data_IF_607885999981
#
_entry.id   IF_607885999981
#
_cell.length_a   1.000
_cell.length_b   1.000
_cell.length_c   1.000
_cell.angle_alpha   90.00
_cell.angle_beta   90.00
_cell.angle_gamma   90.00
#
_symmetry.space_group_name_H-M   'P 1'
#
loop_
_entity.id
_entity.type
_entity.pdbx_description
1 polymer ?
#
# COMPACT_ATOMS: atom_id res chain seq x y z
N UNK A 1 0.25 4.18 22.91
CA UNK A 1 -1.13 3.75 22.34
C UNK A 1 -1.93 4.55 21.61
N UNK A 2 -1.42 5.48 20.81
CA UNK A 2 -1.52 6.15 19.46
C UNK A 2 -1.53 5.23 17.88
N UNK A 3 -0.29 4.70 18.45
CA UNK A 3 0.45 4.05 16.87
C UNK A 3 -0.72 3.27 16.14
N UNK A 4 -1.41 2.38 17.08
CA UNK A 4 -2.60 1.41 16.26
C UNK A 4 -3.40 2.00 15.53
N UNK A 5 -3.77 3.28 16.20
CA UNK A 5 -5.28 4.62 15.42
C UNK A 5 -4.70 4.71 13.62
N UNK A 6 -3.03 5.18 13.76
CA UNK A 6 -2.44 5.86 12.36
C UNK A 6 -2.64 4.47 11.34
N UNK A 7 -2.61 3.02 12.20
CA UNK A 7 -2.82 2.16 10.98
C UNK A 7 -4.31 1.93 10.50
N UNK A 8 -5.28 3.06 10.96
CA UNK A 8 -6.96 3.07 10.18
C UNK A 8 -6.87 3.59 9.16
N UNK A 9 -6.08 5.19 9.78
CA UNK A 9 -6.05 6.06 8.49
C UNK A 9 -5.35 6.00 7.77
N UNK A 10 -4.23 5.46 7.67
CA UNK A 10 -3.27 4.46 6.52
C UNK A 10 -4.06 3.98 5.46
N UNK A 11 -5.65 3.57 6.07
CA UNK A 11 -6.38 3.10 4.72
C UNK A 11 -7.05 3.69 4.02
N UNK A 12 -7.63 4.96 4.32
CA UNK A 12 -8.36 5.67 4.00
C UNK A 12 -7.53 6.10 2.34
N UNK A 13 -6.20 6.81 2.15
CA UNK A 13 -5.98 6.50 1.06
C UNK A 13 -6.09 5.61 -0.14
N UNK A 14 -6.38 3.79 0.50
CA UNK A 14 -6.69 3.13 -0.25
C UNK A 14 -8.11 3.18 -0.98
N UNK A 15 -9.12 4.06 -0.36
CA UNK A 15 -10.41 4.62 -1.27
C UNK A 15 -10.43 5.37 -1.95
N UNK A 16 -9.66 6.60 -1.55
CA UNK A 16 -9.35 7.83 -2.99
C UNK A 16 -9.05 7.06 -4.35
N UNK A 17 -8.38 5.89 -4.35
CA UNK A 17 -8.07 5.35 -5.62
C UNK A 17 -8.79 4.13 -6.22
N UNK A 18 -9.91 4.00 -5.67
CA UNK A 18 -10.72 3.00 -6.16
C UNK A 18 -11.60 3.92 -7.76
N UNK A 19 -11.22 4.94 -7.30
CA UNK A 19 -11.78 5.68 -8.63
C UNK A 19 -10.67 5.94 -9.80
N UNK A 20 -9.61 5.70 -9.92
CA UNK A 20 -8.30 5.59 -10.75
C UNK A 20 -7.88 4.46 -11.16
N UNK A 21 -8.63 3.35 -10.89
CA UNK A 21 -8.25 2.15 -11.26
C UNK A 21 -9.01 1.31 -12.36
N UNK A 22 -9.88 2.48 -12.73
CA UNK A 22 -10.61 1.91 -14.07
C UNK A 22 -9.62 2.78 -15.09
N UNK A 23 -8.96 3.94 -14.76
CA UNK A 23 -7.85 4.57 -15.55
C UNK A 23 -6.65 4.09 -15.71
N UNK A 24 -5.85 3.23 -14.90
CA UNK A 24 -4.64 2.77 -14.67
C UNK A 24 -4.47 1.02 -15.33
N UNK A 25 -5.87 0.67 -14.83
CA UNK A 25 -5.73 -0.95 -15.24
C UNK A 25 -5.59 -1.64 -13.33
N UNK A 26 -6.44 -2.32 -12.94
CA UNK A 26 -6.05 -3.13 -11.78
C UNK A 26 -4.93 -3.76 -11.73
N UNK A 27 -4.31 -4.13 -12.41
CA UNK A 27 -2.97 -5.25 -12.34
C UNK A 27 -1.74 -4.38 -12.54
N UNK A 28 -1.84 -2.82 -12.66
CA UNK A 28 -0.79 -2.21 -12.31
C UNK A 28 -1.11 -1.45 -11.06
N UNK A 29 -2.05 -1.32 -10.39
CA UNK A 29 -2.26 -0.91 -9.19
C UNK A 29 -1.82 -1.56 -7.72
N UNK A 30 -2.46 -3.12 -8.08
CA UNK A 30 -1.52 -4.23 -7.04
C UNK A 30 -0.23 -4.23 -7.26
N UNK A 31 0.30 -3.98 -8.35
CA UNK A 31 1.48 -3.85 -8.50
C UNK A 31 2.45 -3.61 -7.61
N UNK A 32 1.33 -1.63 -8.06
CA UNK A 32 2.28 -0.58 -7.36
C UNK A 32 2.14 -0.54 -5.51
N UNK A 33 0.96 -1.39 -5.28
CA UNK A 33 0.48 -1.45 -3.76
C UNK A 33 1.56 -2.44 -3.38
N UNK A 34 1.55 -3.77 -3.94
CA UNK A 34 2.33 -4.33 -3.09
C UNK A 34 4.13 -4.25 -3.01
N UNK A 35 4.18 -3.12 -4.31
CA UNK A 35 5.67 -2.48 -4.17
C UNK A 35 5.49 -1.70 -2.95
N UNK A 36 4.37 -0.88 -2.59
CA UNK A 36 4.62 -0.15 -1.56
C UNK A 36 4.78 -0.89 0.16
N UNK A 37 4.06 -2.00 -0.04
CA UNK A 37 4.15 -2.88 0.74
C UNK A 37 5.61 -3.48 1.39
N UNK A 38 6.10 -3.77 0.09
CA UNK A 38 7.71 -4.46 0.29
C UNK A 38 8.74 -3.54 0.86
N UNK A 39 8.31 -2.30 0.03
CA UNK A 39 9.56 -1.36 0.55
C UNK A 39 9.45 -0.76 1.95
N UNK A 40 8.10 -0.75 2.45
CA UNK A 40 7.82 -0.52 3.63
C UNK A 40 8.15 -1.45 4.53
N UNK A 41 8.37 -2.71 4.84
CA UNK A 41 8.32 -3.86 5.60
C UNK A 41 10.38 -3.92 4.92
N UNK A 42 10.74 -3.56 3.89
CA UNK A 42 12.16 -3.56 4.01
C UNK A 42 12.63 -1.94 4.97
N UNK A 43 11.79 -1.27 4.71
CA UNK A 43 12.55 -0.25 5.61
C UNK A 43 12.39 -0.62 7.13
N UNK A 44 11.14 -1.20 7.38
CA UNK A 44 11.00 -1.33 8.76
C UNK A 44 11.65 -2.55 9.13
N UNK A 45 12.59 -3.76 8.87
CA UNK A 45 13.72 -4.69 8.82
C UNK A 45 14.64 -3.67 8.89
N UNK A 46 15.57 -2.52 8.03
CA UNK A 46 16.16 -1.64 8.14
C UNK A 46 16.72 -1.28 9.49
N UNK A 47 15.40 -0.55 9.99
CA UNK A 47 15.29 0.39 11.19
C UNK A 47 15.30 -0.41 12.53
N UNK A 48 14.75 -1.82 12.10
CA UNK A 48 15.00 -2.51 13.60
C UNK A 48 16.57 -3.64 13.97
N UNK A 49 17.58 -3.16 12.64
CA UNK A 49 18.95 -3.49 12.59
C UNK A 49 18.79 -4.54 12.64
N UNK A 50 17.69 -5.75 11.64
CA UNK A 50 17.54 -6.77 11.56
C UNK A 50 18.37 -7.43 10.23
N UNK A 51 18.72 -5.93 9.51
CA UNK A 51 19.32 -6.57 7.78
C UNK A 51 21.16 -7.03 8.55
N UNK A 52 20.98 -8.40 9.08
CA UNK A 52 22.51 -8.50 8.27
C UNK A 52 22.65 -8.51 6.91
N UNK A 53 23.93 -8.02 6.63
CA UNK A 53 24.04 -8.24 4.94
C UNK A 53 24.56 -9.05 4.26
N UNK A 54 24.22 -10.70 5.20
CA UNK A 54 23.61 -12.06 4.65
C UNK A 54 22.55 -12.03 3.89
N UNK A 55 21.35 -11.40 4.15
CA UNK A 55 20.37 -11.88 3.51
C UNK A 55 20.23 -11.01 2.27
N UNK A 56 21.26 -11.39 1.71
CA UNK A 56 21.55 -11.05 -0.36
C UNK A 56 20.19 -11.70 -0.95
N UNK A 57 19.27 -12.52 -0.64
CA UNK A 57 18.15 -13.07 -1.00
C UNK A 57 16.96 -12.29 -1.02
N UNK A 58 16.87 -11.27 0.43
CA UNK A 58 15.79 -10.39 0.35
C UNK A 58 15.41 -9.58 -0.08
N UNK A 59 16.99 -8.65 -0.57
CA UNK A 59 17.40 -7.42 -1.64
C UNK A 59 17.03 -8.07 -2.91
N UNK A 60 17.67 -9.08 -3.52
CA UNK A 60 17.77 -9.72 -4.91
C UNK A 60 16.47 -9.63 -4.79
N UNK A 61 15.68 -10.28 -4.32
CA UNK A 61 13.87 -10.62 -4.38
C UNK A 61 13.32 -9.46 -4.28
N UNK A 62 13.87 -7.80 -3.86
CA UNK A 62 12.87 -6.90 -4.24
C UNK A 62 13.53 -6.26 -5.54
N UNK A 63 14.79 -6.42 -5.49
CA UNK A 63 15.00 -5.73 -7.10
C UNK A 63 14.72 -6.78 -8.19
N UNK A 64 14.61 -7.68 -8.50
CA UNK A 64 13.96 -8.54 -9.35
C UNK A 64 12.02 -8.19 -9.39
N UNK A 65 11.48 -8.02 -8.28
CA UNK A 65 10.00 -7.51 -7.79
C UNK A 65 10.13 -6.10 -8.77
N UNK A 66 10.77 -5.31 -8.73
CA UNK A 66 11.05 -3.85 -8.76
C UNK A 66 11.26 -3.68 -10.19
N UNK A 67 12.30 -4.94 -10.87
CA UNK A 67 12.48 -4.81 -12.28
C UNK A 67 11.27 -5.85 -12.84
N UNK A 68 10.96 -6.37 -12.45
CA UNK A 68 9.58 -7.81 -13.07
C UNK A 68 8.19 -6.32 -13.19
N UNK A 69 8.22 -5.73 -12.52
CA UNK A 69 6.99 -3.97 -12.28
C UNK A 69 7.56 -3.44 -13.48
N UNK A 70 9.05 -2.86 -13.34
CA UNK A 70 9.73 -1.94 -14.86
C UNK A 70 9.01 -2.60 -15.78
N UNK A 71 9.39 -4.06 -15.74
CA UNK A 71 9.81 -4.69 -17.47
C UNK A 71 8.23 -4.59 -17.77
N UNK A 72 7.27 -5.21 -16.99
CA UNK A 72 5.96 -5.10 -17.20
C UNK A 72 5.02 -3.80 -17.46
N UNK A 73 5.63 -2.74 -17.22
CA UNK A 73 5.39 -1.70 -17.16
C UNK A 73 5.17 -1.18 -18.82
N UNK A 74 6.42 -1.50 -19.28
CA UNK A 74 6.98 -1.04 -20.70
C UNK A 74 5.92 -1.15 -21.67
N UNK A 75 5.28 -2.66 -21.57
CA UNK A 75 4.09 -3.01 -22.58
C UNK A 75 2.57 -2.27 -22.50
N UNK A 76 2.35 -1.94 -20.90
CA UNK A 76 1.56 -0.61 -20.73
C UNK A 76 1.70 0.86 -21.46
N UNK A 77 2.85 1.67 -20.87
CA UNK A 77 3.41 2.54 -21.21
C UNK A 77 3.58 2.97 -23.24
N UNK A 78 3.64 1.74 -24.08
CA UNK A 78 3.50 1.93 -25.00
C UNK A 78 1.53 2.17 -25.58
N UNK A 79 0.74 1.16 -24.68
CA UNK A 79 -0.46 1.43 -24.92
C UNK A 79 -1.03 2.39 -24.24
N UNK A 80 -0.76 2.94 -23.50
CA UNK A 80 -0.96 4.25 -22.74
C UNK A 80 -0.27 5.72 -23.45
N UNK A 81 0.71 5.45 -24.70
CA UNK A 81 1.32 6.24 -24.91
C UNK A 81 0.00 6.91 -25.89
N UNK A 82 -0.77 5.74 -26.11
CA UNK A 82 -1.96 6.48 -28.04
C UNK A 82 -3.00 7.23 -27.23
N UNK A 83 -3.60 6.96 -26.16
CA UNK A 83 -4.87 7.04 -25.64
C UNK A 83 -4.80 9.20 -24.69
N UNK A 84 -3.66 9.52 -24.15
CA UNK A 84 -4.39 10.67 -23.37
C UNK A 84 -2.86 11.80 -22.58
N UNK A 85 -3.24 13.18 -23.62
CA UNK A 85 -2.80 14.12 -22.49
C UNK A 85 -2.97 14.82 -21.38
N UNK A 86 -3.13 14.07 -20.35
CA UNK A 86 -2.75 14.32 -18.79
C UNK A 86 -2.00 13.64 -17.75
N UNK A 87 -0.51 14.39 -17.97
CA UNK A 87 0.45 13.76 -17.52
C UNK A 87 0.01 14.24 -15.60
N UNK A 88 -0.18 15.02 -15.55
CA UNK A 88 -0.04 15.79 -13.70
C UNK A 88 -0.84 14.08 -12.74
N UNK A 89 -2.13 14.05 -13.37
CA UNK A 89 -3.19 13.12 -12.80
C UNK A 89 -2.81 11.80 -12.67
N UNK A 90 -2.16 11.30 -13.21
CA UNK A 90 -1.97 9.83 -13.48
C UNK A 90 -0.52 9.83 -12.44
N UNK A 91 0.19 10.48 -12.61
CA UNK A 91 1.09 10.41 -11.54
C UNK A 91 1.20 10.43 -10.30
N UNK A 92 -0.30 11.24 -9.80
CA UNK A 92 -1.48 11.34 -8.37
C UNK A 92 -1.40 10.21 -7.52
N UNK A 93 -2.04 9.15 -8.85
CA UNK A 93 -2.74 8.78 -8.88
C UNK A 93 -2.08 7.06 -8.00
N UNK A 94 -0.88 6.59 -8.98
CA UNK A 94 -0.02 6.19 -8.71
C UNK A 94 0.82 6.10 -7.69
N UNK A 95 1.30 7.52 -7.24
CA UNK A 95 1.81 7.45 -5.76
C UNK A 95 0.67 7.20 -4.77
N UNK A 96 -0.26 7.59 -5.31
CA UNK A 96 -1.52 7.20 -4.26
C UNK A 96 -1.42 6.08 -3.94
N UNK A 97 -1.30 5.07 -5.06
CA UNK A 97 -1.59 3.29 -4.63
C UNK A 97 -0.34 3.14 -3.81
N UNK A 98 1.13 3.83 -4.48
CA UNK A 98 2.15 3.12 -3.54
C UNK A 98 1.91 3.51 -2.05
N UNK A 99 1.51 4.87 -1.72
CA UNK A 99 1.28 5.12 -0.38
C UNK A 99 0.25 4.60 0.13
N UNK A 100 -0.66 4.24 -0.64
CA UNK A 100 -1.78 3.16 0.77
C UNK A 100 -1.31 1.70 0.45
N UNK A 101 -0.22 1.26 -0.39
CA UNK A 101 0.54 0.39 0.05
C UNK A 101 1.18 0.60 1.40
N UNK A 102 2.02 1.47 1.58
CA UNK A 102 2.56 1.66 2.56
C UNK A 102 2.04 1.54 3.77
N UNK A 103 0.52 2.14 3.84
CA UNK A 103 -0.37 2.46 4.80
C UNK A 103 -0.59 1.11 5.27
N UNK A 104 -1.08 0.22 4.32
CA UNK A 104 -1.31 -1.30 4.30
C UNK A 104 -0.15 -2.37 5.13
N UNK A 105 0.90 -2.00 4.91
CA UNK A 105 2.14 -2.56 5.65
C UNK A 105 2.38 -2.34 7.08
N UNK A 106 2.43 -0.65 7.33
CA UNK A 106 2.04 -0.05 8.80
C UNK A 106 1.14 -0.56 9.47
N UNK A 107 -0.05 -1.10 8.88
CA UNK A 107 -1.09 -1.59 9.46
C UNK A 107 -0.90 -2.92 9.71
N UNK A 108 -0.66 -3.87 8.69
CA UNK A 108 -0.20 -5.04 9.03
C UNK A 108 0.95 -5.43 10.60
N UNK A 109 1.59 -4.29 10.30
CA UNK A 109 2.57 -4.36 11.58
C UNK A 109 1.96 -4.07 13.17
N UNK A 110 1.04 -2.75 13.18
CA UNK A 110 0.04 -2.73 14.27
C UNK A 110 -0.63 -3.44 14.56
N UNK A 111 -1.08 -4.32 13.67
CA UNK A 111 -2.06 -5.05 14.05
C UNK A 111 -1.30 -6.30 14.99
N UNK A 112 -0.18 -6.71 14.42
CA UNK A 112 1.08 -7.33 14.85
C UNK A 112 1.11 -7.54 16.38
N UNK A 113 1.56 -6.00 16.60
CA UNK A 113 2.31 -5.21 17.61
C UNK A 113 0.34 -5.59 19.03
N UNK A 114 -0.83 -5.14 18.10
CA UNK A 114 -1.97 -4.77 18.85
C UNK A 114 -2.45 -6.58 19.65
N UNK A 115 -2.01 -7.38 18.81
CA UNK A 115 -2.55 -8.61 18.83
C UNK A 115 -1.42 -9.46 19.63
N UNK A 116 -0.49 -8.91 20.33
CA UNK A 116 0.12 -9.31 21.08
C UNK A 116 -0.07 -8.77 22.27
N UNK A 117 -0.84 -7.70 22.16
CA UNK A 117 -1.73 -6.81 23.27
C UNK A 117 -3.00 -7.40 24.19
N UNK A 118 -3.58 -8.16 22.75
CA UNK A 118 -5.01 -8.16 23.36
C UNK A 118 -5.60 -9.73 23.75
N UNK A 119 -4.22 -10.58 23.23
CA UNK A 119 -4.03 -11.99 23.09
C UNK A 119 -4.91 -12.94 22.27
N UNK A 120 -4.82 -12.34 20.64
CA UNK A 120 -5.26 -12.67 19.70
C UNK A 120 -5.26 -12.15 18.32
N UNK A 121 -4.64 -12.45 17.57
CA UNK A 121 -4.89 -12.15 15.59
C UNK A 121 -6.49 -11.71 15.43
N UNK A 122 -7.71 -12.19 15.80
CA UNK A 122 -8.60 -12.16 15.48
C UNK A 122 -9.48 -10.91 15.96
N UNK A 123 -8.76 -10.18 17.26
CA UNK A 123 -9.56 -9.30 18.29
C UNK A 123 -8.57 -8.47 17.61
N UNK A 124 -7.70 -8.32 17.46
CA UNK A 124 -6.89 -7.21 16.78
C UNK A 124 -7.50 -6.74 15.28
N UNK A 125 -7.75 -7.65 14.62
CA UNK A 125 -8.14 -7.46 13.29
C UNK A 125 -9.82 -6.72 13.11
N UNK A 126 -10.58 -7.26 14.38
CA UNK A 126 -11.79 -6.57 14.24
C UNK A 126 -11.82 -5.44 14.67
N UNK A 127 -10.81 -5.02 15.75
CA UNK A 127 -10.56 -3.46 16.14
C UNK A 127 -10.24 -2.64 15.35
N UNK A 128 -9.41 -2.84 14.51
CA UNK A 128 -8.71 -2.27 13.00
C UNK A 128 -9.94 -2.39 12.08
N UNK A 129 -11.00 -2.87 11.92
CA UNK A 129 -11.87 -3.00 10.86
C UNK A 129 -12.63 -2.23 11.41
N UNK A 130 -13.02 -2.04 12.32
CA UNK A 130 -14.45 -1.20 13.37
C UNK A 130 -13.85 -0.07 13.13
N UNK A 131 -12.17 0.86 13.59
CA UNK A 131 -11.42 2.00 12.72
C UNK A 131 -12.02 2.21 11.92
N UNK A 132 -11.32 1.42 10.60
CA UNK A 132 -11.33 1.72 9.37
C UNK A 132 -12.90 1.77 8.86
N UNK A 133 -13.64 1.39 8.87
CA UNK A 133 -15.07 1.55 9.17
C UNK A 133 -15.38 2.85 9.30
N UNK A 134 -15.49 3.12 10.62
CA UNK A 134 -15.86 4.64 11.64
C UNK A 134 -14.92 5.39 10.71
N UNK A 135 -13.46 5.78 10.24
CA UNK A 135 -13.04 6.43 9.67
C UNK A 135 -13.52 6.78 7.85
N UNK A 136 -13.47 5.32 7.46
CA UNK A 136 -14.03 5.18 6.25
C UNK A 136 -15.76 5.64 5.25
N UNK A 137 -16.29 5.30 5.97
CA UNK A 137 -17.63 6.15 5.86
C UNK A 137 -17.98 7.82 5.74
N UNK A 138 -17.50 8.81 6.60
CA UNK A 138 -17.25 9.95 6.09
C UNK A 138 -16.64 10.47 4.72
N UNK A 139 -15.71 9.73 4.48
CA UNK A 139 -14.65 9.68 3.32
C UNK A 139 -15.34 9.39 2.46
N UNK A 140 -16.32 8.06 2.19
CA UNK A 140 -17.05 7.40 0.77
C UNK A 140 -18.31 8.47 1.01
N UNK A 141 -18.43 8.63 2.32
CA UNK A 141 -20.37 9.85 2.11
C UNK A 141 -19.69 11.25 1.06
N UNK A 142 -18.24 11.66 1.03
CA UNK A 142 -17.85 12.80 0.84
C UNK A 142 -17.50 12.53 -0.92
N UNK A 143 -17.05 11.35 -1.26
CA UNK A 143 -16.90 11.53 -2.65
C UNK A 143 -18.73 10.93 -3.50
N UNK A 144 -19.40 10.64 -2.77
CA UNK A 144 -20.43 10.43 -3.54
C UNK A 144 -21.52 11.33 -3.65
N UNK A 145 -21.06 12.42 -2.68
CA UNK A 145 -22.16 13.94 -2.23
C UNK A 145 -21.29 15.29 -3.68
#
# INVERSE_FOLDING_TARGET
>A
MIWPLLGGLCVLTGFANISGSELVGAQIDLLLQLLGMLSMALFLDAREGRITCSDKRRICGFFIVVAGIGAGSIHFVDECNTVQQQPPFAAVILVGFFVSGLGYAMQAKCNSQLSANIGGPASACIICAAVTIVAGIPTQAYIFL
#
